data_IF_137143231577
#
_entry.id   IF_137143231577
#
_cell.length_a   1.000
_cell.length_b   1.000
_cell.length_c   1.000
_cell.angle_alpha   90.00
_cell.angle_beta   90.00
_cell.angle_gamma   90.00
#
_symmetry.space_group_name_H-M   'P 1'
#
loop_
_entity.id
_entity.type
_entity.pdbx_description
1 polymer ?
#
# COMPACT_ATOMS: atom_id res chain seq x y z
N UNK A 1 2.77 6.05 -2.82
CA UNK A 1 2.95 5.37 -4.34
C UNK A 1 2.49 6.24 -5.04
N UNK A 2 0.90 6.11 -4.68
CA UNK A 2 -0.71 7.10 -5.98
C UNK A 2 0.30 8.33 -6.03
N UNK A 3 0.20 9.33 -5.02
CA UNK A 3 0.72 10.51 -5.05
C UNK A 3 1.72 10.73 -5.93
N UNK A 4 2.90 10.00 -5.73
CA UNK A 4 3.93 10.07 -6.49
C UNK A 4 4.20 9.85 -7.82
N UNK A 5 3.40 8.42 -8.14
CA UNK A 5 2.68 7.98 -9.61
C UNK A 5 2.38 9.25 -10.55
N UNK A 6 0.84 10.05 -9.69
CA UNK A 6 -0.17 11.59 -10.05
C UNK A 6 1.41 12.40 -11.19
N UNK A 7 2.32 12.89 -9.99
CA UNK A 7 3.27 13.99 -10.05
C UNK A 7 3.55 13.66 -11.13
N UNK A 8 4.61 12.32 -11.32
CA UNK A 8 5.18 12.05 -12.69
C UNK A 8 4.51 11.63 -13.63
N UNK A 9 3.38 11.27 -13.98
CA UNK A 9 2.71 11.19 -15.30
C UNK A 9 2.14 12.21 -15.45
N UNK A 10 1.81 13.30 -15.03
CA UNK A 10 1.33 14.24 -15.51
C UNK A 10 -0.22 14.74 -15.00
N UNK A 11 -0.80 15.42 -16.30
CA UNK A 11 -2.05 15.59 -16.49
C UNK A 11 -2.77 14.18 -17.28
N UNK A 12 -2.37 13.37 -17.12
CA UNK A 12 -2.68 11.87 -17.95
C UNK A 12 -2.66 10.62 -17.06
N UNK A 13 -2.64 11.21 -15.87
CA UNK A 13 -2.47 10.02 -14.29
C UNK A 13 -3.63 9.12 -13.98
N UNK A 14 -4.73 9.76 -14.80
CA UNK A 14 -5.66 8.91 -14.89
C UNK A 14 -5.62 7.45 -15.93
N UNK A 15 -5.28 7.49 -16.97
CA UNK A 15 -4.92 6.41 -17.74
C UNK A 15 -3.67 5.37 -17.02
N UNK A 16 -3.44 6.16 -16.06
CA UNK A 16 -2.54 4.87 -15.82
C UNK A 16 -2.52 4.08 -13.91
N UNK A 17 -3.94 4.54 -13.90
CA UNK A 17 -4.79 4.38 -12.70
C UNK A 17 -4.42 2.23 -12.90
N UNK A 18 -5.02 1.63 -13.71
CA UNK A 18 -4.25 0.41 -14.45
C UNK A 18 -3.76 -0.49 -13.67
N UNK A 19 -2.29 0.35 -14.74
CA UNK A 19 -0.85 -0.08 -14.27
C UNK A 19 -0.40 0.08 -12.35
N UNK A 20 -0.90 1.42 -12.02
CA UNK A 20 -0.85 1.12 -10.63
C UNK A 20 -1.69 0.60 -9.62
N UNK A 21 -2.95 0.19 -9.80
CA UNK A 21 -3.91 -1.39 -9.30
C UNK A 21 -3.17 -2.08 -9.68
N UNK A 22 -2.75 -2.73 -10.80
CA UNK A 22 -1.98 -3.90 -10.91
C UNK A 22 -0.99 -3.95 -10.34
N UNK A 23 -0.15 -2.76 -10.40
CA UNK A 23 0.85 -3.08 -9.37
C UNK A 23 0.96 -2.89 -7.83
N UNK A 24 0.37 -2.45 -7.43
CA UNK A 24 0.02 -2.73 -6.13
C UNK A 24 -0.73 -4.41 -5.35
N UNK A 25 -1.85 -5.00 -6.47
CA UNK A 25 -2.63 -5.75 -6.14
C UNK A 25 -1.42 -6.80 -6.28
N UNK A 26 -0.61 -6.84 -7.09
CA UNK A 26 0.71 -8.19 -7.37
C UNK A 26 2.19 -8.10 -6.56
N UNK A 27 1.80 -6.78 -5.88
CA UNK A 27 3.09 -6.48 -5.42
C UNK A 27 3.15 -7.27 -3.88
N UNK A 28 4.31 -8.04 -3.23
CA UNK A 28 4.16 -9.05 -2.21
C UNK A 28 3.32 -8.54 -0.60
N UNK A 29 3.44 -8.33 -0.04
CA UNK A 29 3.11 -7.53 0.90
C UNK A 29 2.67 -8.73 2.66
N UNK A 30 3.85 -8.18 3.29
CA UNK A 30 4.50 -8.69 4.97
C UNK A 30 3.58 -9.07 5.52
N UNK A 31 2.29 -8.23 5.76
CA UNK A 31 1.53 -9.29 6.76
C UNK A 31 0.28 -10.03 6.49
N UNK A 32 0.07 -10.84 5.44
CA UNK A 32 -0.59 -11.72 4.19
C UNK A 32 0.41 -12.69 4.44
N UNK A 33 1.88 -12.61 3.77
CA UNK A 33 3.20 -12.98 3.19
C UNK A 33 2.43 -13.81 1.77
N UNK A 34 1.81 -13.02 0.86
CA UNK A 34 1.47 -12.96 -0.36
C UNK A 34 1.62 -11.70 -0.99
N UNK A 35 0.75 -12.02 -2.06
CA UNK A 35 0.13 -10.53 -3.15
C UNK A 35 -1.60 -10.30 -2.42
N UNK A 36 -1.95 -9.48 -2.48
CA UNK A 36 -3.67 -9.54 -2.42
C UNK A 36 -4.37 -9.97 -3.76
N UNK A 37 -3.91 -9.81 -5.14
CA UNK A 37 -4.23 -11.41 -6.06
C UNK A 37 -4.41 -12.27 -5.52
N UNK A 38 -3.15 -12.98 -4.87
CA UNK A 38 -2.96 -14.08 -4.94
C UNK A 38 -4.04 -14.68 -3.45
N UNK A 39 -4.08 -13.71 -2.38
CA UNK A 39 -5.20 -13.68 -1.58
C UNK A 39 -6.56 -13.70 -1.60
N UNK A 40 -6.68 -13.80 -2.69
CA UNK A 40 -8.45 -12.94 -3.27
C UNK A 40 -8.60 -14.26 -4.45
N UNK A 41 -7.89 -14.47 -5.06
CA UNK A 41 -7.98 -15.56 -5.76
C UNK A 41 -7.69 -17.03 -5.88
N UNK A 42 -6.67 -17.34 -5.05
CA UNK A 42 -6.10 -18.50 -4.56
C UNK A 42 -5.06 -19.23 -5.78
N UNK A 43 -4.48 -17.58 -6.43
CA UNK A 43 -3.42 -17.88 -7.64
C UNK A 43 -2.56 -17.04 -7.86
N UNK A 44 -1.08 -17.44 -8.14
CA UNK A 44 -0.34 -16.30 -8.67
C UNK A 44 -1.10 -15.27 -9.96
N UNK A 45 -0.85 -14.07 -10.17
CA UNK A 45 -0.87 -13.39 -11.51
C UNK A 45 -0.35 -14.01 -12.34
N UNK A 46 -1.15 -14.45 -13.40
CA UNK A 46 -0.32 -14.54 -15.00
C UNK A 46 0.02 -12.94 -15.43
N UNK A 47 0.93 -12.90 -15.36
CA UNK A 47 1.77 -11.26 -16.04
C UNK A 47 0.61 -11.09 -16.96
N UNK A 48 0.93 -9.64 -17.22
CA UNK A 48 0.44 -8.69 -18.80
C UNK A 48 1.88 -9.40 -20.19
N UNK A 49 2.72 -10.11 -19.44
CA UNK A 49 4.08 -10.75 -20.21
C UNK A 49 3.57 -11.90 -20.39
N UNK A 50 2.80 -12.93 -19.90
CA UNK A 50 1.95 -14.10 -20.45
C UNK A 50 1.06 -14.14 -21.11
N UNK A 51 0.35 -13.12 -21.15
CA UNK A 51 -0.74 -12.80 -22.30
C UNK A 51 -0.29 -12.41 -24.00
N UNK A 52 1.18 -11.72 -23.58
CA UNK A 52 1.91 -11.41 -25.13
C UNK A 52 2.64 -12.17 -25.34
N UNK A 53 2.85 -13.53 -24.96
CA UNK A 53 3.77 -14.97 -25.16
C UNK A 53 2.86 -15.48 -26.25
N UNK A 54 1.50 -15.50 -26.64
CA UNK A 54 0.41 -15.99 -27.35
C UNK A 54 0.83 -15.22 -27.97
N UNK A 55 1.30 -15.66 -29.38
CA UNK A 55 1.28 -15.21 -30.96
C UNK A 55 0.47 -14.07 -31.52
N UNK A 56 1.59 -13.35 -32.35
CA UNK A 56 1.19 -12.24 -33.19
C UNK A 56 0.81 -10.57 -32.10
N UNK A 57 2.13 -10.15 -31.90
CA UNK A 57 1.99 -8.38 -31.68
C UNK A 57 2.89 -8.31 -32.45
N UNK A 58 2.77 -7.52 -33.62
CA UNK A 58 3.43 -6.92 -34.64
C UNK A 58 4.01 -5.46 -34.19
N UNK A 59 5.23 -5.27 -34.79
CA UNK A 59 6.36 -4.74 -33.81
C UNK A 59 6.17 -3.12 -33.38
N UNK A 60 4.91 -2.47 -33.58
CA UNK A 60 4.25 -1.45 -32.74
C UNK A 60 3.87 -1.81 -31.09
N UNK A 61 3.36 -2.89 -31.62
CA UNK A 61 3.23 -3.13 -29.91
C UNK A 61 4.06 -3.40 -28.22
N UNK A 62 5.47 -4.00 -29.12
CA UNK A 62 6.25 -4.35 -28.49
C UNK A 62 6.87 -2.91 -27.49
N UNK A 63 6.67 -1.79 -28.07
CA UNK A 63 7.34 -0.27 -27.80
C UNK A 63 6.12 -0.14 -26.80
N UNK A 64 4.64 -0.62 -26.94
CA UNK A 64 4.08 -0.06 -25.98
C UNK A 64 3.56 -1.00 -24.78
N UNK A 65 4.22 -2.52 -25.12
CA UNK A 65 4.44 -3.19 -23.82
C UNK A 65 5.69 -2.64 -22.83
N UNK A 66 6.66 -2.66 -23.37
CA UNK A 66 7.91 -1.89 -23.08
C UNK A 66 7.81 -0.63 -22.38
N UNK A 67 6.85 -0.01 -22.84
CA UNK A 67 6.34 1.45 -21.82
C UNK A 67 5.70 0.98 -20.25
N UNK A 68 4.77 0.15 -20.59
CA UNK A 68 3.68 -0.54 -19.92
C UNK A 68 4.86 -1.03 -18.73
N UNK A 69 6.03 -1.84 -18.77
CA UNK A 69 6.72 -2.63 -18.28
C UNK A 69 7.87 -1.83 -17.19
N UNK A 70 7.76 -0.20 -17.90
CA UNK A 70 8.34 0.88 -17.69
C UNK A 70 8.19 1.39 -16.23
N UNK A 71 6.26 1.49 -16.91
CA UNK A 71 5.99 2.29 -15.44
C UNK A 71 5.73 1.62 -14.28
N UNK A 72 5.27 0.04 -14.78
CA UNK A 72 5.31 -1.08 -14.20
C UNK A 72 6.42 -0.72 -12.69
N UNK A 73 7.56 -1.14 -13.46
CA UNK A 73 8.43 -0.92 -12.17
C UNK A 73 9.11 0.29 -11.40
N UNK A 74 8.76 1.38 -12.34
CA UNK A 74 8.41 2.82 -11.57
C UNK A 74 7.32 2.71 -10.57
N UNK A 75 6.54 2.09 -10.70
CA UNK A 75 5.49 2.51 -9.80
C UNK A 75 5.80 1.08 -8.52
N UNK A 76 6.25 0.09 -8.88
CA UNK A 76 6.61 -0.75 -7.80
C UNK A 76 7.97 -0.34 -7.06
N UNK A 77 8.98 0.63 -7.55
CA UNK A 77 9.50 1.81 -6.77
C UNK A 77 9.36 2.17 -6.00
N UNK A 78 8.32 3.01 -6.54
CA UNK A 78 7.64 4.32 -5.55
C UNK A 78 6.55 3.63 -4.49
N UNK A 79 6.55 2.12 -4.64
CA UNK A 79 5.59 1.56 -3.42
C UNK A 79 6.78 1.29 -2.05
N UNK A 80 7.83 0.45 -2.76
CA UNK A 80 8.95 0.14 -2.07
C UNK A 80 9.29 1.65 -1.27
N UNK A 81 9.62 2.56 -1.61
CA UNK A 81 10.25 3.79 -1.01
C UNK A 81 8.85 4.09 -0.25
N UNK A 82 7.47 4.38 -0.54
CA UNK A 82 6.60 4.85 0.73
C UNK A 82 6.17 3.68 1.87
N UNK A 83 6.50 2.29 1.83
CA UNK A 83 6.58 1.53 2.56
C UNK A 83 7.86 1.53 3.39
N UNK A 84 9.12 1.85 2.61
CA UNK A 84 10.18 2.08 3.60
C UNK A 84 10.43 3.40 4.48
N UNK A 85 9.08 4.41 3.95
CA UNK A 85 9.36 5.73 4.80
C UNK A 85 8.10 5.93 5.75
N UNK A 86 7.29 5.19 5.60
CA UNK A 86 6.06 4.90 6.06
C UNK A 86 6.60 3.30 7.47
N UNK A 87 7.87 2.64 7.44
CA UNK A 87 8.27 1.53 8.41
C UNK A 87 9.20 2.40 9.13
N UNK A 88 10.16 3.69 8.36
CA UNK A 88 10.73 4.34 9.06
C UNK A 88 10.16 5.37 10.17
N UNK A 89 9.24 6.17 9.97
CA UNK A 89 8.28 7.05 10.63
C UNK A 89 7.63 6.04 11.53
N UNK A 90 7.11 5.05 11.27
CA UNK A 90 6.40 4.33 12.58
C UNK A 90 7.84 4.16 13.76
N UNK A 91 8.49 3.30 12.66
CA UNK A 91 10.14 2.94 13.89
C UNK A 91 10.03 3.71 14.92
N UNK A 92 10.69 5.53 14.54
CA UNK A 92 11.10 6.07 14.70
C UNK A 92 9.80 6.77 16.09
N UNK A 93 9.34 6.96 16.03
CA UNK A 93 7.70 6.91 16.98
C UNK A 93 7.35 5.86 17.84
N UNK A 94 7.81 4.92 17.83
CA UNK A 94 7.76 4.02 19.06
C UNK A 94 8.80 4.12 19.69
N UNK A 95 8.41 4.01 20.96
CA UNK A 95 9.42 4.04 22.05
C UNK A 95 9.19 3.17 22.61
N UNK A 96 10.14 2.02 22.70
CA UNK A 96 10.05 0.81 23.59
C UNK A 96 9.44 1.13 25.38
N UNK A 97 8.33 1.02 25.48
CA UNK A 97 8.05 1.02 26.75
C UNK A 97 7.64 -0.08 27.33
N UNK A 98 7.96 -0.73 28.71
CA UNK A 98 7.41 -1.81 29.12
C UNK A 98 7.24 -1.35 30.65
N UNK A 99 5.99 -2.05 30.86
CA UNK A 99 5.26 -1.35 32.06
C UNK A 99 4.74 -2.72 33.18
N UNK A 100 5.38 -2.64 34.57
CA UNK A 100 5.24 -3.25 34.98
C UNK A 100 3.71 -3.38 35.69
N UNK A 101 3.20 -4.49 36.37
CA UNK A 101 1.90 -5.32 37.36
C UNK A 101 1.89 -3.89 38.15
N UNK A 102 0.64 -3.15 38.32
CA UNK A 102 0.86 -1.89 39.18
C UNK A 102 0.94 -0.80 38.77
N UNK A 103 1.63 -0.48 37.95
CA UNK A 103 1.82 0.34 37.17
C UNK A 103 0.91 1.66 36.97
N UNK A 104 0.40 2.66 37.02
CA UNK A 104 -0.73 3.76 36.30
C UNK A 104 -0.01 4.11 35.01
N UNK A 105 -0.90 4.04 34.37
CA UNK A 105 -0.42 4.57 32.64
C UNK A 105 -1.68 5.46 32.38
N UNK A 106 -1.74 6.23 31.62
CA UNK A 106 -2.57 7.19 30.98
C UNK A 106 -2.97 6.88 29.98
N UNK A 107 -4.08 6.78 29.82
CA UNK A 107 -5.15 6.59 28.55
C UNK A 107 -5.58 7.59 27.69
N UNK A 108 -4.90 7.79 26.63
CA UNK A 108 -5.35 8.76 25.68
C UNK A 108 -6.77 8.28 24.95
N UNK A 109 -7.71 9.30 25.67
CA UNK A 109 -8.95 9.62 25.03
C UNK A 109 -9.24 10.33 24.22
N UNK A 110 -10.01 10.38 23.26
CA UNK A 110 -10.24 11.56 22.36
C UNK A 110 -10.71 12.33 23.29
N UNK A 111 -11.08 13.97 22.89
CA UNK A 111 -12.20 14.67 23.81
C UNK A 111 -13.60 14.35 23.13
N UNK A 112 -14.49 13.62 23.85
CA UNK A 112 -15.27 13.91 23.17
C UNK A 112 -16.35 14.55 23.68
N UNK A 113 -16.33 15.73 22.73
CA UNK A 113 -16.98 17.25 22.70
C UNK A 113 -18.48 16.13 22.18
N UNK A 114 -19.40 16.30 23.09
CA UNK A 114 -20.86 15.85 22.95
C UNK A 114 -20.91 14.10 22.36
N UNK A 115 -20.13 13.55 22.54
CA UNK A 115 -20.92 11.91 22.53
C UNK A 115 -20.79 10.98 23.79
N UNK A 116 -21.77 11.31 24.40
CA UNK A 116 -22.31 10.45 25.80
C UNK A 116 -22.28 8.89 25.38
N UNK A 117 -21.16 8.18 25.66
CA UNK A 117 -21.26 6.60 25.62
C UNK A 117 -21.22 6.11 26.87
N UNK A 118 -20.00 6.40 28.54
CA UNK A 118 -20.21 5.95 29.18
C UNK A 118 -20.49 6.99 30.00
N UNK A 119 -21.79 6.53 31.14
CA UNK A 119 -22.76 7.41 31.60
C UNK A 119 -22.26 8.04 32.54
N UNK A 120 -20.72 7.77 33.17
CA UNK A 120 -20.20 8.57 33.88
C UNK A 120 -19.01 9.06 33.56
N UNK A 121 -18.86 10.51 33.79
CA UNK A 121 -18.01 11.73 33.93
C UNK A 121 -17.12 11.47 35.03
N UNK A 122 -15.69 10.70 35.10
CA UNK A 122 -14.87 10.42 35.69
C UNK A 122 -13.87 9.72 35.63
N UNK A 123 -12.10 9.26 36.22
CA UNK A 123 -11.59 8.44 36.27
C UNK A 123 -12.05 7.08 35.83
N UNK A 124 -11.31 6.49 34.67
CA UNK A 124 -12.16 4.70 35.28
C UNK A 124 -11.18 4.52 36.24
N UNK A 125 -11.88 4.36 36.86
CA UNK A 125 -11.00 3.45 38.36
C UNK A 125 -11.48 1.79 38.15
#
# INVERSE_FOLDING_TARGET
>A
MLRACVLDFGGHWDKFIPLCEFSYNNSYHSSIDMTPFEALYGRGCRSLIEWFEAGDVKSLGVDLVKDAQDKVRSIQAKLLAAQSRQKKYADHKVRDMTFQTGENVLLKVSPMKGVMRFGKKGKLR
#
